data_IF_411836286390
#
_entry.id   IF_411836286390
#
_cell.length_a   1.000
_cell.length_b   1.000
_cell.length_c   1.000
_cell.angle_alpha   90.00
_cell.angle_beta   90.00
_cell.angle_gamma   90.00
#
_symmetry.space_group_name_H-M   'P 1'
#
loop_
_entity.id
_entity.type
_entity.pdbx_description
1 polymer ?
#
# COMPACT_ATOMS: atom_id res chain seq x y z
N UNK A 1 12.06 -18.26 -8.84
CA UNK A 1 11.30 -17.25 -7.84
C UNK A 1 12.40 -16.33 -7.04
N UNK A 2 13.87 -16.08 -8.03
CA UNK A 2 14.80 -15.91 -6.95
C UNK A 2 15.84 -15.22 -7.42
N UNK A 3 15.01 -14.15 -8.12
CA UNK A 3 16.26 -13.40 -8.88
C UNK A 3 16.28 -12.35 -8.33
N UNK A 4 17.18 -11.79 -7.79
CA UNK A 4 17.29 -10.32 -7.25
C UNK A 4 17.36 -9.23 -8.09
N UNK A 5 17.80 -9.39 -9.06
CA UNK A 5 17.47 -8.09 -9.95
C UNK A 5 16.05 -8.15 -10.71
N UNK A 6 15.67 -8.79 -10.63
CA UNK A 6 13.33 -9.09 -10.51
C UNK A 6 13.37 -8.13 -9.42
N UNK A 7 13.70 -8.67 -8.42
CA UNK A 7 13.04 -7.91 -7.37
C UNK A 7 13.43 -6.60 -7.17
N UNK A 8 14.51 -5.81 -7.36
CA UNK A 8 15.05 -4.60 -7.38
C UNK A 8 14.33 -3.93 -8.48
N UNK A 9 13.70 -4.27 -9.98
CA UNK A 9 13.01 -3.90 -10.79
C UNK A 9 11.62 -3.70 -10.05
N UNK A 10 11.20 -4.50 -9.08
CA UNK A 10 9.45 -4.41 -8.61
C UNK A 10 9.64 -3.24 -7.56
N UNK A 11 10.68 -3.06 -6.82
CA UNK A 11 10.87 -1.94 -6.10
C UNK A 11 11.20 -1.10 -6.28
N UNK A 12 11.33 -0.72 -7.53
CA UNK A 12 11.54 0.60 -8.69
C UNK A 12 10.02 1.15 -8.99
N UNK A 13 10.01 0.22 -9.35
CA UNK A 13 7.99 0.13 -9.84
C UNK A 13 7.65 0.69 -9.36
N UNK A 14 7.48 -0.02 -7.75
CA UNK A 14 6.59 0.59 -6.63
C UNK A 14 7.16 1.89 -6.38
N UNK A 15 8.48 2.19 -5.68
CA UNK A 15 8.92 3.53 -5.82
C UNK A 15 8.00 4.72 -6.75
N UNK A 16 8.40 4.55 -7.72
CA UNK A 16 7.61 5.36 -9.20
C UNK A 16 6.12 5.67 -9.01
N UNK A 17 5.69 4.10 -8.68
CA UNK A 17 4.31 4.66 -8.55
C UNK A 17 3.60 4.92 -7.55
N UNK A 18 4.30 4.68 -6.06
CA UNK A 18 3.69 4.83 -5.39
C UNK A 18 3.47 6.19 -4.97
N UNK A 19 3.56 7.30 -5.29
CA UNK A 19 3.35 8.82 -4.91
C UNK A 19 1.75 8.74 -5.24
N UNK A 20 1.63 8.65 -6.79
CA UNK A 20 0.19 8.29 -7.26
C UNK A 20 -0.58 7.92 -6.64
N UNK A 21 0.07 6.38 -5.93
CA UNK A 21 -0.92 5.41 -5.74
C UNK A 21 -1.47 6.23 -4.26
N UNK A 22 -0.49 6.78 -3.14
CA UNK A 22 -0.96 7.40 -1.99
C UNK A 22 -2.14 8.00 -2.23
N UNK A 23 -2.10 9.51 -3.67
CA UNK A 23 -3.19 9.99 -3.73
C UNK A 23 -4.54 9.78 -4.05
N UNK A 24 -4.39 8.32 -4.55
CA UNK A 24 -5.88 7.38 -4.99
C UNK A 24 -5.92 6.89 -3.60
N UNK A 25 -5.12 6.51 -2.73
CA UNK A 25 -5.74 6.03 -1.37
C UNK A 25 -6.10 6.94 -0.48
N UNK A 26 -6.21 8.38 -0.94
CA UNK A 26 -6.51 9.39 -0.14
C UNK A 26 -8.00 9.60 -0.43
N UNK A 27 -8.30 9.47 -1.85
CA UNK A 27 -9.63 9.45 -2.13
C UNK A 27 -10.17 8.10 -2.04
N UNK A 28 -9.71 6.77 -1.85
CA UNK A 28 -10.66 6.02 -1.42
C UNK A 28 -10.82 6.03 0.07
N UNK A 29 -9.91 6.60 0.83
CA UNK A 29 -10.12 6.77 2.45
C UNK A 29 -11.39 7.94 2.36
N UNK A 30 -11.13 8.75 1.82
CA UNK A 30 -12.90 9.67 1.66
C UNK A 30 -14.22 8.74 1.37
N UNK A 31 -13.85 8.38 0.39
CA UNK A 31 -14.75 7.46 0.05
C UNK A 31 -15.64 6.51 0.89
N UNK A 32 -14.83 6.17 1.80
CA UNK A 32 -14.86 4.88 2.58
C UNK A 32 -15.51 5.53 3.76
N UNK A 33 -15.49 6.65 4.72
CA UNK A 33 -15.70 7.46 5.71
C UNK A 33 -17.41 7.95 4.97
N UNK A 34 -17.83 8.16 4.09
CA UNK A 34 -18.56 8.50 3.36
C UNK A 34 -19.69 7.50 3.34
N UNK A 35 -19.13 6.52 2.86
CA UNK A 35 -19.75 5.19 2.72
C UNK A 35 -19.94 4.75 4.26
N UNK A 36 -19.21 4.95 5.13
CA UNK A 36 -19.54 4.30 6.54
C UNK A 36 -20.96 5.66 6.87
N UNK A 37 -20.59 6.63 7.26
CA UNK A 37 -21.87 7.47 7.11
C UNK A 37 -23.58 7.22 6.98
N UNK A 38 -23.15 7.20 5.59
CA UNK A 38 -24.42 6.75 5.11
C UNK A 38 -25.32 5.09 5.25
N UNK A 39 -23.83 4.31 5.54
CA UNK A 39 -24.24 2.85 5.86
C UNK A 39 -25.11 2.99 7.28
N UNK A 40 -24.30 3.60 7.88
CA UNK A 40 -24.71 4.16 9.51
C UNK A 40 -26.29 4.47 9.35
N UNK A 41 -26.45 5.70 8.42
CA UNK A 41 -27.70 5.78 8.86
C UNK A 41 -29.11 4.83 8.34
N UNK A 42 -28.34 3.99 7.26
CA UNK A 42 -29.35 2.99 7.04
C UNK A 42 -29.52 1.90 7.36
N UNK A 43 -29.06 1.91 8.33
CA UNK A 43 -28.45 1.00 9.94
C UNK A 43 -27.90 -0.45 8.75
N UNK A 44 -27.02 -0.80 8.28
CA UNK A 44 -26.31 -1.32 7.13
C UNK A 44 -24.80 -1.56 7.63
N UNK A 45 -24.86 -2.58 9.21
CA UNK A 45 -23.42 -2.59 9.30
C UNK A 45 -22.44 -3.49 8.79
N UNK A 46 -22.50 -4.23 7.81
CA UNK A 46 -21.89 -4.89 6.34
C UNK A 46 -20.97 -3.75 5.90
N UNK A 47 -21.44 -2.48 5.68
CA UNK A 47 -20.93 -1.99 4.81
C UNK A 47 -19.93 -0.98 5.80
N UNK A 48 -20.23 -0.73 6.98
CA UNK A 48 -19.42 0.12 7.73
C UNK A 48 -18.22 -0.76 8.10
N UNK A 49 -18.40 -2.48 8.37
CA UNK A 49 -17.33 -3.63 8.53
C UNK A 49 -16.35 -3.49 7.34
N UNK A 50 -17.15 -3.12 6.23
CA UNK A 50 -15.96 -3.13 5.11
C UNK A 50 -15.29 -2.08 5.27
N UNK A 51 -15.52 -0.74 5.23
CA UNK A 51 -15.23 0.35 5.46
C UNK A 51 -13.97 0.06 6.38
N UNK A 52 -14.32 0.04 7.36
CA UNK A 52 -13.32 -0.31 8.89
C UNK A 52 -12.17 -1.46 8.20
N UNK A 53 -12.08 -2.15 7.45
CA UNK A 53 -11.36 -3.12 6.98
C UNK A 53 -10.22 -2.99 5.70
N UNK A 54 -11.02 -2.14 5.15
CA UNK A 54 -10.24 -1.98 3.90
C UNK A 54 -9.25 -0.38 4.19
N UNK A 55 -9.81 0.42 5.27
CA UNK A 55 -9.17 1.29 5.90
C UNK A 55 -7.94 0.57 6.45
N UNK A 56 -8.15 -0.58 7.24
CA UNK A 56 -7.26 -1.09 8.18
C UNK A 56 -5.95 -1.69 6.80
N UNK A 57 -6.50 -2.10 5.86
CA UNK A 57 -5.66 -2.91 4.88
C UNK A 57 -4.85 -1.48 4.15
N UNK A 58 -5.45 -0.68 4.07
CA UNK A 58 -4.11 0.68 2.94
C UNK A 58 -3.40 0.58 4.28
N UNK A 59 -3.69 1.26 5.67
CA UNK A 59 -2.37 1.41 6.90
C UNK A 59 -1.38 0.19 6.76
N UNK A 60 -1.86 -0.83 6.52
CA UNK A 60 -0.84 -2.11 6.75
C UNK A 60 0.37 -1.85 5.40
N UNK A 61 -0.39 -1.50 4.17
CA UNK A 61 0.42 -0.70 3.16
C UNK A 61 1.49 0.02 3.15
N UNK A 62 0.84 0.95 4.27
CA UNK A 62 1.48 2.09 3.83
C UNK A 62 2.59 2.39 5.17
N UNK A 63 2.35 2.15 6.34
CA UNK A 63 2.87 1.97 7.16
C UNK A 63 3.81 0.97 7.16
N UNK A 64 3.74 -0.34 6.75
CA UNK A 64 4.29 -1.44 6.99
C UNK A 64 4.97 -2.03 5.40
N UNK A 65 4.33 -2.58 4.94
CA UNK A 65 4.30 -2.96 3.65
C UNK A 65 5.27 -2.31 2.33
N UNK A 66 4.95 -0.91 2.61
CA UNK A 66 5.76 -0.44 0.86
C UNK A 66 7.14 0.25 1.72
N UNK A 67 7.19 0.61 3.06
CA UNK A 67 8.43 1.19 3.39
C UNK A 67 9.49 -0.33 3.61
N UNK A 68 8.57 -1.31 4.09
CA UNK A 68 9.85 -2.96 4.23
C UNK A 68 10.16 -2.82 2.67
N UNK A 69 9.53 -3.08 1.90
CA UNK A 69 10.07 -3.26 0.06
C UNK A 69 10.40 -2.55 -0.52
N UNK A 70 10.72 -1.25 -0.09
CA UNK A 70 11.18 -0.22 -1.16
C UNK A 70 12.67 -0.48 -0.06
N UNK A 71 13.10 -0.76 1.19
CA UNK A 71 13.98 -0.69 1.87
C UNK A 71 14.54 -1.88 1.78
N UNK A 72 14.29 -3.14 1.96
CA UNK A 72 14.77 -4.34 0.79
C UNK A 72 15.20 -3.92 -0.43
N UNK A 73 14.42 -3.70 -1.42
CA UNK A 73 14.86 -3.39 -2.60
C UNK A 73 16.16 -2.36 -2.81
N UNK A 74 16.32 -1.52 -1.68
CA UNK A 74 17.54 -0.65 -1.96
C UNK A 74 18.74 -1.35 -1.15
N UNK A 75 18.64 -2.16 0.16
CA UNK A 75 19.36 -3.42 0.53
C UNK A 75 20.01 -4.01 -0.97
N UNK A 76 19.13 -4.77 -1.13
CA UNK A 76 19.62 -6.12 -2.52
C UNK A 76 20.69 -5.25 -3.41
N UNK A 77 19.80 -3.99 -3.90
CA UNK A 77 20.94 -3.02 -4.78
C UNK A 77 21.97 -2.88 -4.55
N UNK A 78 21.95 -2.51 -3.27
CA UNK A 78 23.18 -1.99 -2.40
C UNK A 78 24.40 -3.41 -2.57
N UNK A 79 23.89 -4.70 -1.75
CA UNK A 79 24.19 -5.69 -1.97
C UNK A 79 24.91 -6.16 -3.48
N UNK A 80 24.03 -5.89 -4.73
CA UNK A 80 24.89 -6.45 -5.96
C UNK A 80 26.14 -5.61 -6.36
N UNK A 81 25.72 -4.30 -5.53
CA UNK A 81 26.87 -3.04 -6.23
C UNK A 81 28.06 -3.33 -5.51
N UNK A 82 28.08 -4.23 -4.42
CA UNK A 82 29.37 -4.34 -3.52
C UNK A 82 30.13 -5.59 -3.91
N UNK A 83 29.41 -6.03 -5.00
CA UNK A 83 29.95 -8.28 -5.15
C UNK A 83 30.90 -7.63 -6.83
N UNK A 84 30.67 -6.02 -7.17
CA UNK A 84 31.63 -6.13 -8.35
C UNK A 84 32.53 -5.11 -7.67
#
# INVERSE_FOLDING_TARGET
MTDPEHHVRLTERLRDELPRMLEDHVLIAIALEDLSMEAKKAGRSEYIQLSEKLLHHARMEEEIFYPTALLIGSYIRQKMRQKV
#
